data_IF_352156641728
#
_entry.id   IF_352156641728
#
_cell.length_a   1.000
_cell.length_b   1.000
_cell.length_c   1.000
_cell.angle_alpha   90.00
_cell.angle_beta   90.00
_cell.angle_gamma   90.00
#
_symmetry.space_group_name_H-M   'P 1'
#
loop_
_entity.id
_entity.type
_entity.pdbx_description
1 polymer ?
#
# COMPACT_ATOMS: atom_id res chain seq x y z
N UNK A 1 6.24 16.03 -33.66
CA UNK A 1 5.83 14.84 -33.10
C UNK A 1 6.39 14.71 -31.60
N UNK A 2 5.64 14.06 -30.51
CA UNK A 2 6.95 14.66 -29.12
C UNK A 2 8.33 13.74 -29.43
N UNK A 3 9.49 14.71 -29.22
CA UNK A 3 10.63 14.66 -29.39
C UNK A 3 11.10 13.96 -28.68
N UNK A 4 11.23 14.77 -27.20
CA UNK A 4 11.82 14.11 -26.18
C UNK A 4 11.40 14.68 -24.96
N UNK A 5 11.48 13.53 -23.89
CA UNK A 5 11.42 14.38 -22.89
C UNK A 5 12.48 13.90 -21.57
N UNK A 6 13.09 15.12 -21.41
CA UNK A 6 14.65 15.29 -20.76
C UNK A 6 13.96 14.67 -19.13
N UNK A 7 14.34 13.45 -19.17
CA UNK A 7 14.31 12.55 -17.78
C UNK A 7 15.06 13.24 -16.34
N UNK A 8 15.91 14.40 -16.71
CA UNK A 8 16.44 14.78 -15.39
C UNK A 8 15.79 16.02 -14.87
N UNK A 9 15.33 16.96 -16.07
CA UNK A 9 14.48 18.10 -15.84
C UNK A 9 13.25 17.47 -14.94
N UNK A 10 12.59 16.24 -15.69
CA UNK A 10 11.11 15.61 -15.12
C UNK A 10 11.26 15.40 -13.66
N UNK A 11 10.54 16.00 -13.19
CA UNK A 11 9.99 15.88 -11.65
C UNK A 11 8.52 15.10 -11.17
N UNK A 12 8.30 14.84 -12.69
CA UNK A 12 7.04 13.63 -11.95
C UNK A 12 5.92 14.05 -11.62
N UNK A 13 5.37 15.33 -12.10
CA UNK A 13 4.05 15.87 -11.76
C UNK A 13 2.68 15.45 -11.98
N UNK A 14 2.90 14.08 -13.33
CA UNK A 14 1.73 13.91 -13.66
C UNK A 14 0.93 14.74 -14.79
N UNK A 15 1.13 16.50 -14.57
CA UNK A 15 0.70 17.33 -15.81
C UNK A 15 0.14 16.65 -16.91
N UNK A 16 1.35 16.06 -17.49
CA UNK A 16 1.61 15.55 -18.88
C UNK A 16 0.42 14.60 -19.14
N UNK A 17 0.69 13.68 -18.71
CA UNK A 17 -0.45 12.96 -18.42
C UNK A 17 -1.98 13.42 -18.10
N UNK A 18 -2.18 14.09 -16.91
CA UNK A 18 -3.30 14.49 -16.92
C UNK A 18 -3.63 15.26 -18.13
N UNK A 19 -3.24 16.11 -18.98
CA UNK A 19 -3.00 17.21 -19.77
C UNK A 19 -3.76 16.92 -21.13
N UNK A 20 -3.06 15.12 -21.25
CA UNK A 20 -2.50 15.22 -23.26
C UNK A 20 -4.12 14.09 -23.62
N UNK A 21 -4.56 14.67 -24.42
CA UNK A 21 -6.16 14.29 -24.88
C UNK A 21 -6.36 12.97 -25.56
N UNK A 22 -4.55 12.80 -25.89
CA UNK A 22 -4.33 11.78 -26.94
C UNK A 22 -3.53 10.49 -26.15
N UNK A 23 -3.26 10.82 -24.95
CA UNK A 23 -3.00 10.30 -24.26
C UNK A 23 -1.49 9.44 -24.56
N UNK A 24 -0.96 9.84 -25.05
CA UNK A 24 0.82 10.27 -24.98
C UNK A 24 1.90 9.54 -24.26
N UNK A 25 1.18 9.77 -23.17
CA UNK A 25 1.51 9.64 -22.05
C UNK A 25 1.62 8.56 -21.02
N UNK A 26 2.52 7.96 -20.09
CA UNK A 26 2.10 6.94 -19.47
C UNK A 26 3.25 7.61 -18.19
N UNK A 27 2.39 7.23 -17.01
CA UNK A 27 3.12 7.93 -15.73
C UNK A 27 4.24 6.28 -15.50
N UNK A 28 5.60 6.08 -14.95
CA UNK A 28 6.04 4.99 -14.53
C UNK A 28 5.68 5.59 -12.82
N UNK A 29 4.85 4.37 -12.32
CA UNK A 29 4.81 4.58 -10.49
C UNK A 29 6.10 3.71 -9.86
N UNK A 30 6.69 2.54 -10.83
CA UNK A 30 7.95 2.15 -9.95
C UNK A 30 9.10 2.93 -9.96
N UNK A 31 9.60 3.85 -9.56
CA UNK A 31 10.26 4.40 -9.49
C UNK A 31 11.19 4.45 -7.95
N UNK A 32 12.60 4.35 -8.40
CA UNK A 32 13.87 4.32 -7.50
C UNK A 32 13.95 4.90 -6.13
N UNK A 33 13.30 5.88 -6.69
CA UNK A 33 12.16 7.14 -5.30
C UNK A 33 11.12 6.92 -4.94
N UNK A 34 11.45 6.77 -3.51
CA UNK A 34 9.76 6.59 -2.97
C UNK A 34 8.90 7.82 -2.89
N UNK A 35 7.85 7.70 -3.32
CA UNK A 35 6.97 9.12 -2.99
C UNK A 35 7.08 9.48 -1.54
N UNK A 36 6.52 11.18 -1.17
CA UNK A 36 7.02 11.48 0.04
C UNK A 36 5.82 11.03 1.17
N UNK A 37 4.80 10.82 0.65
CA UNK A 37 3.78 9.78 1.58
C UNK A 37 3.96 8.32 1.48
N UNK A 38 4.26 7.17 1.11
CA UNK A 38 5.29 6.12 0.85
C UNK A 38 6.18 6.09 1.82
N UNK A 39 6.97 6.94 1.79
CA UNK A 39 8.16 7.04 2.72
C UNK A 39 8.10 7.80 4.44
N UNK A 40 6.98 8.16 4.62
CA UNK A 40 6.28 8.39 5.34
C UNK A 40 5.31 7.40 6.36
N UNK A 41 4.78 6.56 5.26
CA UNK A 41 4.26 5.22 6.29
C UNK A 41 4.49 4.19 6.25
N UNK A 42 4.46 3.79 7.84
CA UNK A 42 5.30 2.86 8.45
C UNK A 42 4.78 1.66 8.07
N UNK A 43 3.97 1.08 7.35
CA UNK A 43 3.49 -0.23 6.45
C UNK A 43 3.79 0.00 4.70
N UNK A 44 4.65 1.62 4.57
CA UNK A 44 5.56 1.26 3.14
C UNK A 44 4.39 1.33 1.63
N UNK A 45 3.25 1.89 2.19
CA UNK A 45 2.19 1.49 1.05
C UNK A 45 2.74 2.50 -0.03
N UNK A 46 2.25 1.86 -1.65
CA UNK A 46 2.83 2.54 -2.35
C UNK A 46 1.80 3.59 -3.18
N UNK A 47 1.15 4.51 -2.16
CA UNK A 47 0.00 5.47 -2.38
C UNK A 47 0.07 5.89 -3.88
N UNK A 48 1.67 6.15 -4.62
CA UNK A 48 1.53 6.62 -5.49
C UNK A 48 0.69 5.63 -6.78
N UNK A 49 1.59 4.20 -6.71
CA UNK A 49 1.04 3.23 -7.85
C UNK A 49 -0.66 3.37 -7.58
N UNK A 50 -1.09 2.56 -6.66
CA UNK A 50 -2.70 2.35 -6.35
C UNK A 50 -3.27 3.53 -6.64
N UNK A 51 -3.22 4.68 -6.49
CA UNK A 51 -4.09 6.19 -6.78
C UNK A 51 -4.17 6.70 -7.65
N UNK A 52 -2.86 6.33 -8.42
CA UNK A 52 -2.70 6.42 -10.55
C UNK A 52 -3.68 5.12 -10.92
N UNK A 53 -3.55 4.14 -10.29
CA UNK A 53 -4.71 3.05 -10.94
C UNK A 53 -6.40 3.32 -11.13
N UNK A 54 -6.68 4.50 -9.68
CA UNK A 54 -7.85 4.83 -9.27
C UNK A 54 -8.23 5.68 -10.28
N UNK A 55 -7.51 6.94 -10.22
CA UNK A 55 -7.02 7.53 -11.60
C UNK A 55 -8.00 7.35 -13.20
N UNK A 56 -7.34 5.67 -13.11
CA UNK A 56 -7.85 5.10 -14.50
C UNK A 56 -8.77 4.37 -14.42
N UNK A 57 -9.66 4.64 -13.36
CA UNK A 57 -10.40 3.41 -12.93
C UNK A 57 -10.19 1.65 -12.89
N UNK A 58 -9.15 1.63 -12.83
CA UNK A 58 -8.63 0.35 -12.61
C UNK A 58 -8.68 -0.12 -11.29
N UNK A 59 -9.76 -0.76 -10.35
CA UNK A 59 -10.18 -0.72 -9.11
C UNK A 59 -9.45 -1.97 -8.58
N UNK A 60 -9.27 -3.46 -9.77
CA UNK A 60 -9.29 -4.67 -9.43
C UNK A 60 -7.31 -4.15 -9.08
N UNK A 61 -6.68 -3.65 -10.02
CA UNK A 61 -5.32 -3.76 -9.71
C UNK A 61 -4.60 -2.68 -8.46
N UNK A 62 -5.66 -1.30 -8.49
CA UNK A 62 -5.26 -0.37 -7.44
C UNK A 62 -5.68 -1.39 -5.76
N UNK A 63 -6.38 -2.32 -6.06
CA UNK A 63 -7.03 -3.34 -4.90
C UNK A 63 -5.60 -4.09 -4.79
N UNK A 64 -5.07 -4.89 -5.48
CA UNK A 64 -4.01 -5.46 -5.65
C UNK A 64 -2.65 -5.16 -5.24
N UNK A 65 -2.54 -3.90 -5.69
CA UNK A 65 -1.16 -2.89 -5.27
C UNK A 65 -1.69 -2.50 -4.07
N UNK A 66 -2.64 -1.93 -2.90
CA UNK A 66 -2.74 -1.63 -1.77
C UNK A 66 -2.67 -2.86 -0.77
N UNK A 67 -2.97 -4.16 -1.58
CA UNK A 67 -3.08 -5.57 -0.42
C UNK A 67 -1.66 -6.18 -0.60
N UNK A 68 -0.61 -5.25 -1.58
CA UNK A 68 0.35 -5.62 -1.28
C UNK A 68 1.58 -5.23 0.24
N UNK A 69 0.95 -4.23 0.51
CA UNK A 69 1.33 -3.63 1.80
C UNK A 69 0.47 -3.35 3.10
N UNK A 70 -1.20 -3.42 2.46
CA UNK A 70 -2.00 -2.98 3.74
C UNK A 70 -3.09 -4.17 3.07
N UNK A 71 -3.53 -5.14 3.98
CA UNK A 71 -4.65 -5.63 3.73
C UNK A 71 -5.73 -5.37 4.98
N UNK A 72 -5.60 -4.67 5.16
CA UNK A 72 -6.53 -4.13 6.65
C UNK A 72 -7.10 -2.16 6.32
N UNK A 73 -7.23 -2.20 4.90
CA UNK A 73 -7.36 -0.57 4.15
C UNK A 73 -9.09 -0.18 5.40
N UNK A 74 -9.94 -0.61 5.65
CA UNK A 74 -11.09 -0.22 6.56
C UNK A 74 -10.93 0.12 7.80
N UNK A 75 -9.98 -0.75 8.57
CA UNK A 75 -9.22 -0.64 9.31
C UNK A 75 -8.33 0.46 9.61
N UNK A 76 -7.34 0.68 8.33
CA UNK A 76 -6.52 2.08 8.59
C UNK A 76 -7.05 3.30 8.22
N UNK A 77 -8.38 3.62 7.43
CA UNK A 77 -8.91 4.64 7.12
C UNK A 77 -9.56 5.15 8.35
N UNK A 78 -9.56 3.96 9.63
CA UNK A 78 -10.83 4.71 11.02
C UNK A 78 -9.41 5.11 11.92
N UNK A 79 -8.68 4.40 11.76
CA UNK A 79 -7.84 4.70 12.94
C UNK A 79 -6.30 5.00 12.76
N UNK A 80 -6.13 4.98 11.87
CA UNK A 80 -4.38 5.37 11.20
C UNK A 80 -4.39 6.84 11.60
N UNK A 81 -3.32 7.55 12.42
CA UNK A 81 -2.97 8.95 12.66
C UNK A 81 -2.65 9.41 10.75
N UNK A 82 -2.76 9.23 9.95
CA UNK A 82 -2.77 9.30 8.42
C UNK A 82 -1.20 10.07 8.30
N UNK A 83 -0.43 9.27 8.99
CA UNK A 83 1.22 9.83 8.59
C UNK A 83 1.46 10.32 7.08
N UNK A 84 1.02 9.70 6.14
CA UNK A 84 1.21 9.77 4.77
C UNK A 84 0.73 11.13 4.44
N UNK A 85 -0.77 11.64 4.85
CA UNK A 85 -0.86 13.00 4.84
C UNK A 85 -0.11 14.36 4.93
N UNK A 86 0.52 13.72 6.40
CA UNK A 86 1.21 15.15 6.79
C UNK A 86 2.48 15.26 6.42
N UNK A 87 2.95 14.70 5.69
CA UNK A 87 4.37 14.67 4.44
C UNK A 87 3.52 14.48 2.54
N UNK A 88 2.81 14.73 2.46
CA UNK A 88 1.70 14.90 1.21
C UNK A 88 2.29 16.43 0.67
N UNK A 89 3.11 16.56 -0.32
CA UNK A 89 3.17 17.14 -1.23
C UNK A 89 2.26 18.52 -1.50
N UNK A 90 0.89 17.85 -1.70
CA UNK A 90 0.20 18.56 -2.25
C UNK A 90 -0.50 19.64 -0.88
N UNK A 91 0.09 19.49 0.39
CA UNK A 91 -0.20 20.49 0.85
C UNK A 91 0.32 21.82 1.29
N UNK A 92 0.95 21.55 -0.38
CA UNK A 92 2.10 23.19 -0.48
C UNK A 92 1.06 24.06 -1.39
N UNK A 93 -0.02 23.07 -1.66
CA UNK A 93 -0.64 23.92 -3.14
C UNK A 93 -2.20 24.12 -2.41
N UNK A 94 -2.77 22.72 -1.93
CA UNK A 94 -4.11 23.25 -1.03
C UNK A 94 -3.91 22.60 -0.10
N UNK A 95 -4.62 21.16 0.26
CA UNK A 95 -4.63 20.13 1.20
C UNK A 95 -4.41 18.99 0.62
N UNK A 96 -4.06 18.01 1.37
CA UNK A 96 -3.01 16.56 1.45
C UNK A 96 -4.56 16.19 0.60
N UNK A 97 -3.83 15.05 -0.26
CA UNK A 97 -4.83 13.63 -0.60
C UNK A 97 -5.68 13.50 0.78
N UNK A 98 -7.20 12.68 0.30
CA UNK A 98 -7.75 12.64 1.20
C UNK A 98 -7.91 10.68 1.23
N UNK A 99 -6.45 10.55 1.71
CA UNK A 99 -5.96 9.04 1.58
C UNK A 99 -7.09 8.10 2.43
N UNK A 100 -7.32 8.53 3.59
CA UNK A 100 -8.36 7.53 4.46
C UNK A 100 -9.39 7.24 3.68
N UNK A 101 -10.38 8.24 2.75
CA UNK A 101 -11.38 8.13 2.39
C UNK A 101 -10.96 7.09 0.89
N UNK A 102 -9.95 6.85 0.26
CA UNK A 102 -9.70 6.61 -0.91
C UNK A 102 -9.01 4.77 -0.09
N UNK A 103 -8.87 4.67 0.97
CA UNK A 103 -8.78 3.17 1.30
C UNK A 103 -9.98 2.62 1.73
N UNK A 104 -10.86 3.90 2.51
CA UNK A 104 -12.10 3.39 2.69
C UNK A 104 -12.71 2.97 1.71
N UNK A 105 -12.88 3.68 0.60
CA UNK A 105 -13.35 3.29 -0.62
C UNK A 105 -13.28 1.68 -0.89
N UNK A 106 -11.86 1.67 -1.54
CA UNK A 106 -10.72 0.81 -1.41
C UNK A 106 -11.18 -0.96 -1.38
N UNK A 107 -11.30 -0.32 0.41
CA UNK A 107 -11.68 -1.46 1.35
C UNK A 107 -13.02 -2.23 0.92
N UNK A 108 -14.16 -1.32 0.85
CA UNK A 108 -15.50 -1.84 0.47
C UNK A 108 -15.48 -2.29 -0.79
N UNK A 109 -14.90 -2.00 -1.50
CA UNK A 109 -15.19 -2.97 -2.78
C UNK A 109 -14.27 -3.94 -2.83
N UNK A 110 -13.03 -3.84 -2.02
CA UNK A 110 -12.30 -5.25 -1.47
C UNK A 110 -12.75 -6.43 -1.24
N UNK A 111 -14.33 -5.97 -0.15
CA UNK A 111 -14.86 -6.80 0.51
C UNK A 111 -15.88 -7.60 -0.40
N UNK A 112 -16.47 -6.77 -1.47
CA UNK A 112 -16.72 -7.48 -3.01
C UNK A 112 -16.37 -8.13 -3.98
N UNK A 113 -15.32 -8.01 -3.90
CA UNK A 113 -14.19 -7.90 -5.36
C UNK A 113 -13.01 -8.94 -4.63
N UNK A 114 -13.07 -9.61 -3.52
CA UNK A 114 -12.12 -10.37 -3.31
C UNK A 114 -10.64 -11.35 -4.15
N UNK A 115 -10.07 -10.98 -4.65
CA UNK A 115 -8.57 -11.35 -5.28
C UNK A 115 -8.60 -12.56 -4.74
N UNK A 116 -8.64 -13.72 -5.64
CA UNK A 116 -8.29 -14.91 -5.50
C UNK A 116 -6.84 -15.36 -4.98
N UNK A 117 -6.54 -15.64 -3.79
CA UNK A 117 -5.42 -15.97 -3.45
C UNK A 117 -4.85 -17.41 -4.06
N UNK A 118 -3.58 -17.66 -4.34
CA UNK A 118 -3.15 -18.46 -4.82
C UNK A 118 -3.64 -19.92 -3.75
N UNK A 119 -3.51 -21.03 -4.66
CA UNK A 119 -3.94 -22.21 -3.61
C UNK A 119 -3.25 -22.68 -2.40
N UNK A 120 -2.86 -23.26 -1.74
CA UNK A 120 -2.32 -23.56 -0.48
C UNK A 120 -1.69 -24.66 -0.98
N UNK A 121 -0.39 -24.81 -1.61
CA UNK A 121 0.63 -25.73 -1.84
C UNK A 121 1.78 -25.74 -1.14
N UNK A 122 1.88 -24.69 0.22
CA UNK A 122 3.01 -25.08 0.67
C UNK A 122 2.74 -26.48 1.92
N UNK A 123 3.63 -26.88 1.93
CA UNK A 123 4.08 -28.35 3.16
C UNK A 123 3.95 -27.55 4.90
N UNK A 124 3.53 -27.15 5.56
CA UNK A 124 3.61 -27.29 6.78
C UNK A 124 2.44 -25.73 6.87
N UNK A 125 2.36 -25.90 8.27
CA UNK A 125 1.25 -24.65 9.13
C UNK A 125 2.23 -23.39 9.97
N UNK A 126 1.48 -22.52 9.78
CA UNK A 126 1.46 -21.54 10.50
C UNK A 126 0.68 -20.96 10.98
N UNK A 127 1.13 -20.76 12.75
CA UNK A 127 0.81 -20.58 13.90
C UNK A 127 0.21 -18.71 13.57
N UNK A 128 -0.41 -17.72 13.74
CA UNK A 128 -0.17 -16.34 14.25
C UNK A 128 -1.10 -16.60 15.30
N UNK A 129 -0.45 -15.53 16.22
CA UNK A 129 -1.36 -15.62 17.91
C UNK A 129 -1.23 -14.23 18.04
N UNK A 130 -2.43 -14.02 18.56
CA UNK A 130 -3.35 -12.91 18.57
C UNK A 130 -3.88 -12.43 16.87
N UNK A 131 -4.85 -11.70 17.56
CA UNK A 131 -5.80 -11.51 16.13
C UNK A 131 -5.51 -9.71 16.39
N UNK A 132 -4.46 -8.69 16.80
CA UNK A 132 -4.60 -7.27 16.18
C UNK A 132 -4.47 -7.10 15.28
N UNK A 133 -3.70 -5.62 14.23
CA UNK A 133 -3.51 -5.42 13.21
C UNK A 133 -1.90 -6.01 12.72
N UNK A 134 -1.21 -6.49 13.89
CA UNK A 134 -0.14 -7.03 13.41
C UNK A 134 -0.49 -8.52 12.77
N UNK A 135 -1.15 -9.77 14.00
CA UNK A 135 -1.47 -10.50 13.37
C UNK A 135 -2.36 -10.74 12.20
N UNK A 136 -3.47 -10.59 12.12
CA UNK A 136 -4.45 -10.19 10.71
C UNK A 136 -3.73 -9.97 9.47
N UNK A 137 -2.93 -8.59 9.66
CA UNK A 137 -1.74 -8.54 8.18
C UNK A 137 -0.66 -9.79 8.06
N UNK A 138 -0.32 -10.58 9.51
CA UNK A 138 0.93 -11.06 9.33
C UNK A 138 0.18 -12.45 8.48
N UNK A 139 -1.02 -12.84 8.85
CA UNK A 139 -1.74 -14.14 8.93
C UNK A 139 -1.90 -14.02 7.02
N UNK A 140 -2.76 -12.80 6.58
CA UNK A 140 -2.57 -12.19 5.29
C UNK A 140 -1.70 -12.59 4.33
N UNK A 141 -0.47 -11.99 4.66
CA UNK A 141 0.84 -11.81 4.13
C UNK A 141 1.25 -13.53 4.10
N UNK A 142 1.25 -14.22 5.03
CA UNK A 142 1.93 -15.81 4.70
C UNK A 142 0.77 -16.15 4.12
N UNK A 143 -0.89 -16.10 3.44
CA UNK A 143 -1.26 -16.74 3.00
C UNK A 143 -1.59 -16.55 1.77
N UNK A 144 -0.86 -15.18 1.36
CA UNK A 144 -0.41 -14.67 0.06
C UNK A 144 0.44 -15.58 -0.38
N UNK A 145 1.40 -16.30 0.45
CA UNK A 145 2.75 -17.18 -0.14
C UNK A 145 2.30 -18.48 -0.28
N UNK A 146 0.59 -18.72 -0.33
CA UNK A 146 0.55 -20.39 -0.48
C UNK A 146 0.67 -20.96 0.98
N UNK A 147 0.34 -20.73 2.18
CA UNK A 147 0.89 -21.46 3.14
C UNK A 147 -0.39 -21.38 4.01
N UNK A 148 -0.55 -22.67 4.70
CA UNK A 148 -1.97 -22.70 5.64
C UNK A 148 -2.09 -21.95 6.57
N UNK A 149 -3.00 -21.58 7.28
CA UNK A 149 -2.42 -20.38 8.79
C UNK A 149 -3.71 -20.31 9.25
N UNK A 150 -3.42 -20.52 10.54
CA UNK A 150 -4.27 -20.66 11.68
C UNK A 150 -4.26 -19.27 12.49
N UNK A 151 -4.82 -18.51 12.66
CA UNK A 151 -4.61 -17.49 14.21
C UNK A 151 -5.55 -17.99 14.90
N UNK A 152 -4.77 -17.81 16.10
CA UNK A 152 -5.08 -18.11 17.55
C UNK A 152 -5.36 -17.00 18.42
N UNK A 153 -6.60 -16.86 18.84
CA UNK A 153 -6.82 -15.16 19.65
C UNK A 153 -7.86 -16.01 20.71
N UNK A 154 -7.40 -15.09 21.79
CA UNK A 154 -8.21 -15.37 22.99
C UNK A 154 -9.53 -14.98 23.61
N UNK A 155 -9.83 -14.25 22.93
CA UNK A 155 -11.15 -13.36 22.70
C UNK A 155 -12.45 -14.34 21.95
N UNK A 156 -13.34 -14.11 22.13
CA UNK A 156 -14.31 -14.86 21.41
C UNK A 156 -14.50 -14.26 19.96
N UNK A 157 -13.70 -12.50 19.85
CA UNK A 157 -14.31 -12.61 18.26
C UNK A 157 -12.96 -11.97 18.06
N UNK A 158 -12.35 -12.08 16.57
CA UNK A 158 -10.76 -11.39 16.34
C UNK A 158 -11.16 -9.90 16.17
N UNK A 159 -10.25 -9.28 15.86
CA UNK A 159 -9.95 -7.91 15.98
C UNK A 159 -8.99 -7.07 17.44
N UNK A 160 -8.72 -8.01 18.17
CA UNK A 160 -7.47 -7.49 19.07
C UNK A 160 -8.21 -5.95 19.95
N UNK A 161 -7.62 -5.17 19.93
CA UNK A 161 -8.17 -3.97 20.73
C UNK A 161 -8.79 -2.77 19.50
N UNK A 162 -8.58 -3.20 18.55
CA UNK A 162 -9.67 -2.68 17.72
C UNK A 162 -11.19 -2.53 17.45
N UNK A 163 -11.62 -3.36 18.34
CA UNK A 163 -12.81 -3.74 18.50
C UNK A 163 -13.31 -2.65 19.21
N UNK A 164 -12.75 -2.18 20.33
CA UNK A 164 -13.43 -0.88 20.65
C UNK A 164 -13.18 0.27 20.09
N UNK A 165 -12.66 0.52 18.84
CA UNK A 165 -12.13 1.88 18.14
C UNK A 165 -12.91 1.76 16.51
N UNK A 166 -13.64 0.32 16.40
CA UNK A 166 -13.87 0.53 15.40
C UNK A 166 -15.72 -0.01 15.12
N UNK A 167 -16.30 0.43 14.27
CA UNK A 167 -17.60 -0.42 13.96
C UNK A 167 -17.92 -2.13 14.08
N UNK A 168 -18.39 -2.54 15.06
CA UNK A 168 -18.47 -3.64 14.89
C UNK A 168 -18.45 -5.33 13.56
N UNK A 169 -19.82 -4.46 12.77
CA UNK A 169 -20.02 -5.16 11.48
C UNK A 169 -18.53 -4.77 10.83
N UNK A 170 -17.93 -3.61 10.57
CA UNK A 170 -16.79 -3.23 9.83
C UNK A 170 -16.01 -4.44 10.03
N UNK A 171 -15.54 -4.45 11.14
CA UNK A 171 -14.79 -4.99 11.81
C UNK A 171 -15.26 -6.92 11.27
N UNK A 172 -16.21 -7.46 11.47
CA UNK A 172 -16.82 -8.66 11.09
C UNK A 172 -16.51 -8.93 9.81
N UNK A 173 -16.80 -7.95 9.10
CA UNK A 173 -16.58 -7.91 7.40
C UNK A 173 -15.56 -8.25 7.03
N UNK A 174 -14.39 -7.28 7.61
CA UNK A 174 -13.00 -7.66 7.44
C UNK A 174 -12.28 -8.70 7.81
N UNK A 175 -13.06 -9.38 8.76
CA UNK A 175 -12.76 -10.65 9.66
C UNK A 175 -13.06 -12.17 8.55
N UNK A 176 -14.55 -11.36 8.31
CA UNK A 176 -14.89 -12.97 7.04
C UNK A 176 -14.52 -12.89 6.14
N UNK A 177 -14.17 -11.64 5.57
CA UNK A 177 -13.23 -11.58 4.20
C UNK A 177 -11.57 -11.93 4.50
N UNK A 178 -11.22 -11.83 5.41
CA UNK A 178 -9.55 -12.92 5.95
C UNK A 178 -10.28 -14.37 5.91
N UNK A 179 -11.46 -14.90 6.39
CA UNK A 179 -11.76 -16.13 6.22
C UNK A 179 -11.92 -16.66 5.02
N UNK A 180 -12.62 -15.59 4.14
CA UNK A 180 -12.83 -16.35 2.63
C UNK A 180 -11.54 -16.52 1.87
N UNK A 181 -10.34 -15.50 2.19
CA UNK A 181 -8.92 -15.74 1.76
C UNK A 181 -8.62 -16.95 2.42
N UNK A 182 -9.25 -18.05 2.95
CA UNK A 182 -8.66 -19.12 3.52
C UNK A 182 -7.75 -19.09 5.13
N UNK A 183 -7.98 -18.11 5.75
CA UNK A 183 -7.31 -18.12 7.05
C UNK A 183 -8.10 -18.90 8.17
N UNK A 184 -7.87 -20.00 8.66
CA UNK A 184 -8.49 -20.63 10.17
C UNK A 184 -8.62 -19.81 11.42
N UNK A 185 -9.22 -19.25 11.47
CA UNK A 185 -9.60 -18.61 13.03
C UNK A 185 -10.27 -19.91 14.34
N UNK A 186 -9.02 -20.03 15.27
CA UNK A 186 -9.23 -20.44 16.38
C UNK A 186 -9.51 -19.48 17.52
N UNK A 187 -10.63 -18.70 18.09
CA UNK A 187 -11.36 -18.34 19.21
C UNK A 187 -10.97 -18.85 20.53
N UNK A 188 -11.33 -17.79 21.56
CA UNK A 188 -11.37 -18.46 23.13
C UNK A 188 -9.74 -19.25 23.00
N UNK A 189 -8.62 -19.18 22.48
CA UNK A 189 -7.51 -19.86 22.79
C UNK A 189 -6.78 -19.05 23.53
N UNK A 190 -6.35 -19.06 24.69
CA UNK A 190 -4.73 -18.07 24.67
C UNK A 190 -4.02 -19.01 24.72
N UNK A 191 -2.68 -18.18 24.06
CA UNK A 191 -1.02 -19.36 24.06
C UNK A 191 -0.44 -18.53 24.94
N UNK A 192 0.02 -19.11 25.39
CA UNK A 192 1.43 -18.87 26.47
C UNK A 192 2.20 -19.78 27.44
N UNK A 193 3.09 -20.09 28.13
CA UNK A 193 3.94 -20.79 28.89
C UNK A 193 3.03 -21.16 29.44
N UNK A 194 2.07 -20.98 30.51
CA UNK A 194 0.93 -21.49 31.38
C UNK A 194 -0.37 -21.54 30.85
N UNK A 195 -0.44 -21.73 29.69
CA UNK A 195 -1.84 -21.83 28.50
C UNK A 195 -1.84 -23.13 28.92
N UNK A 196 -3.17 -24.10 28.35
CA UNK A 196 -3.36 -25.44 27.26
C UNK A 196 -2.37 -25.47 26.03
N UNK A 197 -2.59 -24.43 25.45
CA UNK A 197 -2.01 -24.18 24.21
C UNK A 197 -0.41 -23.56 24.23
N UNK A 198 0.82 -23.80 24.20
CA UNK A 198 1.80 -23.22 24.10
C UNK A 198 2.79 -23.16 22.96
N UNK A 199 3.38 -22.20 22.50
CA UNK A 199 4.49 -21.83 21.42
C UNK A 199 5.16 -23.55 21.17
N UNK A 200 5.58 -24.26 21.93
CA UNK A 200 6.28 -25.55 21.86
C UNK A 200 5.44 -26.78 21.10
N UNK A 201 3.98 -26.46 22.24
CA UNK A 201 2.86 -28.04 21.77
C UNK A 201 2.65 -27.65 20.02
N UNK A 202 2.38 -25.90 19.49
CA UNK A 202 2.11 -25.52 18.01
C UNK A 202 3.31 -26.35 17.37
N UNK A 203 4.70 -26.02 18.02
CA UNK A 203 5.88 -26.65 17.38
C UNK A 203 6.30 -28.15 17.42
N UNK A 204 5.40 -28.75 17.51
CA UNK A 204 5.35 -30.38 17.61
C UNK A 204 4.63 -30.64 16.96
N UNK A 205 2.90 -29.89 16.92
CA UNK A 205 2.21 -30.18 15.68
C UNK A 205 2.28 -29.76 14.70
N UNK A 206 3.77 -30.19 13.98
CA UNK A 206 4.12 -30.04 12.42
C UNK A 206 4.17 -28.41 11.74
N UNK A 207 3.90 -27.34 12.94
CA UNK A 207 3.72 -26.20 12.41
C UNK A 207 5.02 -25.30 12.29
N UNK A 208 5.76 -24.84 11.43
CA UNK A 208 6.66 -24.79 10.83
C UNK A 208 7.25 -23.38 10.79
N UNK A 209 6.54 -22.20 11.49
CA UNK A 209 6.81 -20.96 11.63
C UNK A 209 5.62 -20.33 12.97
N UNK A 210 5.86 -19.46 13.58
CA UNK A 210 4.78 -18.93 14.96
C UNK A 210 5.10 -17.73 14.94
N UNK A 211 4.26 -16.70 14.39
CA UNK A 211 4.22 -15.21 14.39
C UNK A 211 3.63 -14.96 15.46
N UNK A 212 4.39 -14.18 16.90
CA UNK A 212 3.68 -13.69 17.98
C UNK A 212 3.14 -12.51 18.01
N UNK A 213 2.16 -11.96 17.62
CA UNK A 213 1.60 -10.74 17.11
C UNK A 213 0.73 -10.29 18.55
N UNK A 214 0.78 -10.51 19.41
CA UNK A 214 0.01 -9.72 20.83
C UNK A 214 0.50 -8.34 21.30
N UNK A 215 -0.78 -8.24 21.96
CA UNK A 215 -0.74 -6.70 22.25
C UNK A 215 0.77 -6.70 23.76
N UNK A 216 0.89 -5.33 23.34
CA UNK A 216 1.62 -4.84 25.00
C UNK A 216 1.53 -5.33 26.09
N UNK A 217 2.62 -5.32 26.90
CA UNK A 217 2.87 -6.25 28.35
C UNK A 217 1.93 -7.71 28.27
N UNK A 218 1.92 -8.54 26.93
CA UNK A 218 1.91 -10.09 27.05
C UNK A 218 3.47 -10.70 26.89
N UNK A 219 4.53 -9.81 26.49
CA UNK A 219 5.90 -10.86 26.51
C UNK A 219 6.52 -11.76 27.20
N UNK A 220 6.32 -11.39 28.46
CA UNK A 220 5.94 -12.49 29.57
C UNK A 220 5.38 -13.93 29.70
N UNK A 221 4.12 -13.58 28.74
CA UNK A 221 3.48 -14.87 28.82
C UNK A 221 4.10 -16.10 27.75
N UNK A 222 5.75 -15.72 27.30
CA UNK A 222 6.19 -16.50 26.32
C UNK A 222 7.86 -16.61 27.18
N UNK A 223 7.73 -16.31 28.19
CA UNK A 223 9.35 -16.58 28.40
C UNK A 223 10.48 -17.47 28.17
N UNK A 224 9.35 -18.69 28.03
CA UNK A 224 9.91 -20.13 28.36
C UNK A 224 10.58 -20.53 26.31
N UNK A 225 10.20 -19.47 26.02
CA UNK A 225 10.42 -19.82 24.29
C UNK A 225 11.18 -18.43 23.86
N UNK A 226 11.36 -17.22 24.44
CA UNK A 226 12.09 -15.92 23.85
C UNK A 226 12.41 -15.19 25.07
N UNK A 227 13.49 -14.62 24.44
CA UNK A 227 14.32 -13.50 25.62
C UNK A 227 13.42 -12.42 25.53
N UNK A 228 13.83 -12.04 27.03
CA UNK A 228 12.53 -10.57 26.83
C UNK A 228 13.73 -9.31 27.87
N UNK A 229 13.62 -8.23 27.05
CA UNK A 229 14.37 -7.05 27.41
C UNK A 229 13.45 -6.45 27.65
N UNK A 230 13.30 -5.40 28.52
CA UNK A 230 11.88 -4.23 28.94
C UNK A 230 10.83 -4.48 28.99
N UNK A 231 11.00 -5.62 29.24
CA UNK A 231 9.15 -6.45 29.00
C UNK A 231 8.62 -6.25 27.94
N UNK A 232 9.63 -6.24 26.54
CA UNK A 232 9.26 -6.77 25.02
C UNK A 232 9.78 -8.15 24.72
N UNK A 233 9.46 -8.66 23.84
CA UNK A 233 10.19 -9.68 23.14
C UNK A 233 11.22 -9.45 22.58
N UNK A 234 12.54 -9.77 22.94
CA UNK A 234 13.93 -9.61 22.01
C UNK A 234 13.60 -9.70 20.71
N UNK A 235 14.16 -9.18 19.57
CA UNK A 235 13.88 -9.50 18.68
C UNK A 235 14.99 -8.86 17.42
N UNK A 236 15.26 -9.30 16.52
CA UNK A 236 16.47 -9.20 15.35
C UNK A 236 15.92 -7.80 14.59
N UNK A 237 16.53 -6.38 14.61
CA UNK A 237 15.39 -5.39 14.20
C UNK A 237 15.19 -5.36 13.01
N UNK A 238 15.37 -6.22 11.68
CA UNK A 238 15.30 -6.28 10.49
C UNK A 238 14.56 -7.40 9.99
N UNK A 239 14.80 -8.75 11.14
CA UNK A 239 14.01 -9.91 10.51
C UNK A 239 12.90 -10.33 11.33
N UNK A 240 12.83 -9.78 12.22
CA UNK A 240 11.79 -10.02 13.84
C UNK A 240 11.60 -10.82 13.83
N UNK A 241 12.61 -12.00 13.99
CA UNK A 241 13.10 -13.41 14.45
C UNK A 241 13.53 -13.04 15.96
N UNK A 242 12.97 -14.09 16.49
CA UNK A 242 13.75 -14.01 18.16
C UNK A 242 15.36 -15.12 18.14
N UNK A 243 15.53 -15.07 19.11
CA UNK A 243 16.65 -16.33 19.54
C UNK A 243 15.76 -17.80 19.07
N UNK A 244 14.58 -17.98 19.11
CA UNK A 244 14.07 -19.12 19.13
C UNK A 244 13.94 -19.50 17.43
N UNK A 245 14.63 -20.22 16.87
CA UNK A 245 14.38 -21.24 15.51
C UNK A 245 12.82 -21.28 15.41
N UNK A 246 12.34 -20.56 13.99
CA UNK A 246 11.40 -20.54 13.74
C UNK A 246 10.05 -19.79 14.25
N UNK A 247 10.54 -18.95 15.04
CA UNK A 247 9.52 -17.70 15.70
C UNK A 247 9.85 -16.64 15.69
N UNK A 248 8.79 -15.73 15.11
CA UNK A 248 8.88 -14.29 14.78
C UNK A 248 7.94 -13.93 15.94
N UNK A 249 8.24 -12.51 15.86
CA UNK A 249 7.24 -11.32 16.71
C UNK A 249 7.39 -10.12 16.19
N UNK A 250 6.45 -9.54 16.17
CA UNK A 250 5.68 -8.33 15.04
C UNK A 250 4.16 -7.80 16.40
N UNK A 251 4.51 -6.63 15.95
CA UNK A 251 3.79 -5.51 16.41
C UNK A 251 3.95 -5.07 18.22
N UNK A 252 3.15 -5.08 18.89
CA UNK A 252 3.51 -4.40 20.15
C UNK A 252 4.55 -5.06 21.55
N UNK A 253 4.27 -6.54 20.91
CA UNK A 253 4.55 -7.25 21.70
C UNK A 253 6.13 -7.45 22.15
N UNK A 254 6.89 -6.82 20.74
CA UNK A 254 8.31 -6.21 20.84
C UNK A 254 8.66 -4.85 21.12
N UNK A 255 7.41 -4.15 21.74
CA UNK A 255 7.86 -2.95 22.53
C UNK A 255 7.94 -1.81 20.60
N UNK A 256 7.11 -2.27 19.68
CA UNK A 256 7.15 -1.17 18.94
C UNK A 256 5.61 -0.30 19.35
N UNK A 257 5.84 0.64 18.20
CA UNK A 257 4.37 1.36 18.24
C UNK A 257 2.73 0.54 18.24
N UNK A 258 1.86 1.08 18.24
CA UNK A 258 0.55 0.58 18.68
C UNK A 258 -0.25 1.35 17.28
N UNK A 259 0.45 1.79 16.27
CA UNK A 259 -0.38 2.29 15.54
C UNK A 259 -0.58 1.23 14.63
N UNK A 260 -1.70 1.27 13.72
CA UNK A 260 -2.27 0.21 12.90
C UNK A 260 -1.18 0.17 11.56
N UNK A 261 -0.43 1.44 11.19
CA UNK A 261 -0.15 0.99 10.78
C UNK A 261 1.57 0.54 10.89
N UNK A 262 2.64 0.83 12.03
CA UNK A 262 2.93 0.28 12.22
C UNK A 262 3.30 -1.15 12.71
N UNK A 263 2.17 -1.23 13.20
CA UNK A 263 1.33 -3.11 13.25
C UNK A 263 1.16 -3.68 12.07
N UNK A 264 1.17 -3.21 11.03
CA UNK A 264 0.85 -4.38 9.25
C UNK A 264 2.67 -4.04 9.03
N UNK A 265 3.27 -3.10 8.94
CA UNK A 265 4.55 -2.90 8.81
C UNK A 265 5.53 -3.86 8.74
N UNK A 266 5.55 -3.87 10.20
CA UNK A 266 6.43 -5.19 11.35
C UNK A 266 5.58 -6.34 11.12
N UNK A 267 4.28 -6.65 10.87
CA UNK A 267 3.85 -7.50 10.20
C UNK A 267 4.32 -8.54 8.89
N UNK A 268 4.56 -7.66 7.92
CA UNK A 268 5.05 -7.52 6.46
C UNK A 268 6.16 -8.32 6.59
N UNK A 269 7.47 -7.37 7.73
CA UNK A 269 8.97 -7.42 7.78
C UNK A 269 9.02 -9.27 8.52
N UNK A 270 7.75 -9.70 9.14
CA UNK A 270 7.98 -10.84 10.31
C UNK A 270 7.63 -11.94 9.17
N UNK A 271 6.60 -11.93 8.43
CA UNK A 271 6.24 -12.40 7.63
C UNK A 271 7.03 -12.89 6.26
N UNK A 272 7.48 -12.02 5.67
CA UNK A 272 8.84 -12.19 4.97
C UNK A 272 9.69 -13.11 5.17
N UNK A 273 10.36 -13.01 6.61
CA UNK A 273 11.13 -13.64 7.28
C UNK A 273 10.77 -14.74 7.75
N UNK A 274 9.89 -15.39 8.64
CA UNK A 274 8.99 -16.32 8.77
C UNK A 274 8.80 -17.45 6.82
N UNK A 275 8.57 -16.74 5.73
CA UNK A 275 8.84 -16.94 4.72
C UNK A 275 10.09 -17.73 4.11
N UNK A 276 10.79 -16.74 4.18
CA UNK A 276 12.62 -17.00 3.86
C UNK A 276 12.87 -18.60 4.94
N UNK A 277 12.35 -18.11 6.03
CA UNK A 277 12.97 -19.81 6.87
C UNK A 277 12.03 -20.98 6.56
N UNK A 278 11.10 -20.85 6.09
CA UNK A 278 10.43 -22.09 5.71
C UNK A 278 11.07 -22.34 4.33
N UNK A 279 11.38 -21.73 3.58
CA UNK A 279 11.87 -21.69 1.82
C UNK A 279 13.48 -22.48 2.49
N UNK A 280 13.99 -21.96 3.41
CA UNK A 280 15.31 -22.16 3.79
C UNK A 280 16.42 -21.19 3.65
N UNK A 281 15.29 -20.16 3.03
CA UNK A 281 16.41 -19.10 1.99
C UNK A 281 17.21 -18.11 3.33
N UNK A 282 17.79 -17.52 3.02
CA UNK A 282 18.51 -16.29 4.13
C UNK A 282 17.39 -15.19 4.11
N UNK A 283 17.29 -15.26 5.14
CA UNK A 283 16.48 -13.69 5.78
C UNK A 283 16.50 -12.03 5.34
N UNK A 284 18.28 -12.23 5.17
CA UNK A 284 18.87 -10.48 5.33
C UNK A 284 19.07 -10.38 3.52
N UNK A 285 19.51 -11.31 3.11
CA UNK A 285 20.05 -11.34 1.80
C UNK A 285 19.16 -10.71 0.77
N UNK A 286 17.86 -12.35 1.05
CA UNK A 286 16.28 -12.14 0.17
C UNK A 286 15.53 -11.36 0.49
N UNK A 287 15.90 -10.09 1.04
CA UNK A 287 15.02 -9.10 1.40
C UNK A 287 15.25 -7.81 0.05
N UNK A 288 13.94 -7.71 -0.31
CA UNK A 288 13.75 -6.87 -1.89
C UNK A 288 14.32 -5.16 -1.27
N UNK A 289 14.75 -4.82 -2.33
CA UNK A 289 15.98 -3.24 -2.03
C UNK A 289 14.88 -2.26 -1.66
N UNK A 290 14.98 -1.77 -0.54
CA UNK A 290 14.30 -0.62 0.43
C UNK A 290 14.25 0.59 -1.30
N UNK A 291 13.69 1.25 -1.27
CA UNK A 291 13.58 2.35 -2.63
C UNK A 291 14.30 2.95 -1.67
N UNK A 292 15.43 4.26 -2.73
CA UNK A 292 16.69 5.15 -2.06
C UNK A 292 16.15 5.99 -1.82
N UNK A 293 15.91 7.53 -1.10
CA UNK A 293 15.48 8.75 -1.02
C UNK A 293 14.35 8.91 -1.62
N UNK A 294 13.77 10.04 -1.14
CA UNK A 294 12.54 10.70 -1.53
C UNK A 294 12.18 11.38 -2.10
N UNK A 295 11.61 11.47 -3.39
CA UNK A 295 11.07 12.14 -4.62
C UNK A 295 10.56 13.85 -3.76
N UNK A 296 11.86 14.66 -4.71
CA UNK A 296 11.37 15.82 -3.46
C UNK A 296 10.33 16.85 -5.25
N UNK A 297 9.81 17.59 -4.70
CA UNK A 297 9.09 18.05 -5.97
C UNK A 297 8.91 19.63 -5.49
N UNK A 298 9.76 20.46 -6.32
CA UNK A 298 9.39 22.33 -5.95
C UNK A 298 8.32 22.35 -6.41
N UNK A 299 7.26 22.48 -5.61
CA UNK A 299 6.13 22.81 -5.92
C UNK A 299 6.18 24.37 -5.63
N UNK A 300 7.09 25.19 -5.12
CA UNK A 300 6.85 26.27 -5.43
C UNK A 300 7.06 27.42 -6.69
N UNK A 301 7.94 26.59 -7.87
CA UNK A 301 8.10 26.96 -9.31
C UNK A 301 7.08 25.89 -10.04
N UNK A 302 5.81 24.61 -9.52
CA UNK A 302 5.23 24.31 -10.49
C UNK A 302 4.26 25.31 -10.83
N UNK A 303 3.75 26.38 -9.88
CA UNK A 303 2.64 26.75 -10.29
C UNK A 303 2.81 28.57 -10.34
N UNK A 304 3.98 28.71 -10.59
CA UNK A 304 4.66 30.01 -11.03
C UNK A 304 4.15 30.84 -12.14
N UNK A 305 2.89 29.48 -13.12
CA UNK A 305 1.82 30.09 -14.79
C UNK A 305 0.46 29.95 -13.87
N UNK A 306 -0.20 30.85 -13.42
CA UNK A 306 -1.52 30.81 -13.88
C UNK A 306 -2.44 29.90 -12.30
N UNK A 307 -3.09 30.37 -10.95
CA UNK A 307 -3.80 30.24 -10.76
C UNK A 307 -5.14 29.27 -11.22
N UNK A 308 -5.53 29.64 -12.17
CA UNK A 308 -6.37 29.20 -12.85
C UNK A 308 -6.45 27.32 -13.91
N UNK A 309 -5.37 27.20 -13.67
CA UNK A 309 -4.87 25.83 -14.17
C UNK A 309 -6.01 24.35 -13.37
N UNK A 310 -6.47 23.63 -14.41
CA UNK A 310 -7.27 22.82 -13.51
C UNK A 310 -7.05 21.86 -12.87
N UNK A 311 -5.70 21.80 -12.63
CA UNK A 311 -4.97 20.89 -12.02
C UNK A 311 -5.48 21.21 -10.34
N UNK A 312 -4.90 22.94 -10.16
CA UNK A 312 -4.46 23.58 -8.89
C UNK A 312 -6.04 23.39 -7.73
N UNK A 313 -6.99 23.47 -8.80
CA UNK A 313 -8.34 23.89 -7.92
C UNK A 313 -9.47 22.75 -7.79
N UNK A 314 -8.83 21.28 -8.06
CA UNK A 314 -9.73 20.99 -7.62
C UNK A 314 -9.78 20.72 -5.85
N UNK A 315 -11.06 21.43 -5.94
CA UNK A 315 -11.83 20.99 -4.35
C UNK A 315 -11.14 20.04 -2.75
N UNK A 316 -10.67 20.25 -1.96
CA UNK A 316 -10.56 19.17 -1.18
C UNK A 316 -11.69 18.53 -0.95
N UNK A 317 -11.92 17.16 -1.47
CA UNK A 317 -13.35 16.40 -0.26
C UNK A 317 -13.38 16.60 0.71
N UNK A 318 -15.03 16.74 1.52
CA UNK A 318 -15.08 16.99 2.95
C UNK A 318 -13.66 15.41 3.56
N UNK A 319 -13.32 15.74 4.70
CA UNK A 319 -12.79 15.08 5.55
C UNK A 319 -14.10 14.09 5.41
N UNK A 320 -13.31 12.98 6.54
CA UNK A 320 -13.80 11.82 6.70
C UNK A 320 -14.67 12.21 8.34
N UNK A 321 -14.65 13.10 8.65
CA UNK A 321 -15.43 14.00 9.54
C UNK A 321 -16.81 13.56 9.28
N UNK A 322 -17.45 13.18 10.48
CA UNK A 322 -18.74 13.13 10.11
C UNK A 322 -20.10 13.57 9.42
N UNK A 323 -19.60 13.28 7.94
CA UNK A 323 -21.01 13.98 7.09
C UNK A 323 -21.57 12.25 7.17
N UNK A 324 -23.16 13.44 7.08
CA UNK A 324 -24.07 12.34 6.75
C UNK A 324 -24.15 11.45 5.17
N UNK A 325 -23.95 10.61 5.34
CA UNK A 325 -23.70 10.00 4.03
C UNK A 325 -22.12 10.54 3.46
N UNK A 326 -21.10 9.18 3.21
CA UNK A 326 -21.04 7.64 3.10
C UNK A 326 -20.14 7.50 2.49
N UNK A 327 -19.42 6.17 2.33
CA UNK A 327 -18.35 5.49 1.94
C UNK A 327 -18.09 5.99 0.10
N UNK A 328 -17.23 7.21 -0.21
CA UNK A 328 -16.92 7.73 -0.93
C UNK A 328 -18.00 6.80 -2.28
N UNK A 329 -18.78 7.66 -3.09
CA UNK A 329 -18.76 6.86 -4.77
C UNK A 329 -17.94 6.90 -5.32
N UNK A 330 -18.00 6.62 -6.75
CA UNK A 330 -17.21 6.35 -7.78
C UNK A 330 -16.34 7.78 -8.09
N UNK A 331 -17.37 8.80 -8.02
CA UNK A 331 -17.74 9.88 -9.05
C UNK A 331 -16.13 10.99 -7.81
N UNK A 332 -16.52 10.83 -6.39
CA UNK A 332 -15.75 11.06 -5.70
C UNK A 332 -14.91 10.97 -5.52
N UNK A 333 -14.51 9.15 -5.45
CA UNK A 333 -13.39 8.85 -5.30
C UNK A 333 -12.43 9.02 -6.53
N UNK A 334 -12.90 9.42 -7.62
CA UNK A 334 -11.72 9.93 -8.92
C UNK A 334 -11.61 11.15 -8.97
N UNK A 335 -12.88 11.99 -8.33
CA UNK A 335 -12.28 13.77 -8.14
C UNK A 335 -11.36 13.72 -7.51
N UNK A 336 -11.31 13.28 -6.21
CA UNK A 336 -10.16 13.07 -4.99
C UNK A 336 -8.77 12.43 -5.30
N UNK A 337 -9.36 11.01 -5.78
CA UNK A 337 -7.57 10.14 -6.86
C UNK A 337 -6.87 10.88 -7.54
N UNK A 338 -7.94 12.05 -8.62
CA UNK A 338 -6.99 13.10 -9.30
C UNK A 338 -6.43 14.29 -8.30
N UNK A 339 -6.36 14.12 -7.43
CA UNK A 339 -5.95 15.41 -6.77
C UNK A 339 -4.24 14.88 -6.78
N UNK A 340 -4.30 13.64 -6.51
CA UNK A 340 -2.73 13.51 -6.43
C UNK A 340 -2.05 13.61 -7.53
N UNK A 341 -0.58 14.51 -7.24
CA UNK A 341 0.26 14.64 -8.62
C UNK A 341 1.10 13.78 -8.72
N UNK A 342 1.01 12.41 -8.56
CA UNK A 342 1.93 11.37 -8.88
C UNK A 342 3.42 11.41 -8.48
N UNK A 343 3.84 12.19 -6.79
CA UNK A 343 4.89 12.54 -6.97
C UNK A 343 6.15 12.07 -7.16
N UNK A 344 6.99 12.17 -8.15
CA UNK A 344 8.51 11.60 -8.56
C UNK A 344 7.97 10.45 -9.56
N UNK A 345 6.77 10.79 -10.07
CA UNK A 345 6.46 9.36 -11.39
C UNK A 345 6.75 10.02 -12.80
N UNK A 346 8.42 9.69 -13.17
CA UNK A 346 9.00 10.18 -14.19
C UNK A 346 7.60 10.10 -15.70
N UNK A 347 7.55 10.79 -16.05
CA UNK A 347 6.62 11.07 -17.52
C UNK A 347 7.36 9.80 -18.63
N UNK A 348 6.86 9.06 -19.18
CA UNK A 348 7.50 8.22 -20.23
C UNK A 348 6.54 8.71 -21.86
N UNK A 349 6.83 8.14 -23.09
CA UNK A 349 6.18 7.86 -24.00
C UNK A 349 5.87 7.24 -24.44
N UNK A 350 4.60 6.67 -24.70
CA UNK A 350 4.39 5.40 -24.73
C UNK A 350 4.24 5.16 -26.04
N UNK A 351 3.32 6.04 -26.97
CA UNK A 351 2.71 6.82 -28.33
C UNK A 351 3.18 7.60 -28.90
N UNK A 352 4.50 8.00 -29.27
CA UNK A 352 5.22 9.17 -29.45
C UNK A 352 4.30 9.50 -30.98
N UNK A 353 4.50 8.79 -31.86
CA UNK A 353 3.83 9.18 -32.85
C UNK A 353 2.46 9.41 -33.26
N UNK A 354 1.44 9.14 -31.97
CA UNK A 354 0.11 9.94 -31.77
C UNK A 354 -0.17 11.31 -31.21
N UNK A 355 0.98 11.80 -30.96
CA UNK A 355 1.63 13.10 -30.55
C UNK A 355 0.73 14.18 -31.88
N UNK A 356 -0.59 14.61 -30.88
CA UNK A 356 -0.86 15.70 -32.56
C UNK A 356 -0.23 16.96 -32.53
N UNK A 357 0.73 17.20 -31.59
CA UNK A 357 1.41 18.77 -32.11
C UNK A 357 1.01 19.70 -31.58
N UNK A 358 -0.09 19.20 -30.38
CA UNK A 358 -0.90 20.65 -29.99
C UNK A 358 -0.45 21.79 -28.98
N UNK A 359 1.16 21.17 -28.21
CA UNK A 359 2.20 21.71 -27.60
C UNK A 359 1.67 22.07 -25.79
N UNK A 360 0.07 21.76 -25.24
CA UNK A 360 0.09 21.85 -24.41
C UNK A 360 0.52 21.44 -23.40
N UNK A 361 1.24 19.82 -23.65
CA UNK A 361 2.18 19.88 -22.29
C UNK A 361 3.46 20.12 -22.30
N UNK A 362 4.05 20.59 -23.45
CA UNK A 362 5.51 21.43 -23.44
C UNK A 362 5.19 22.83 -22.61
N UNK A 363 4.23 23.68 -23.34
CA UNK A 363 3.67 25.05 -22.24
C UNK A 363 3.04 24.40 -20.73
N UNK A 364 2.74 23.81 -20.28
CA UNK A 364 2.24 23.34 -19.30
C UNK A 364 3.38 23.12 -18.82
N UNK A 365 4.48 22.55 -18.94
CA UNK A 365 5.19 21.63 -18.35
C UNK A 365 6.17 22.68 -17.40
N UNK A 366 6.07 22.59 -15.97
CA UNK A 366 6.76 23.67 -14.67
C UNK A 366 8.18 23.66 -15.23
N UNK A 367 9.11 22.36 -15.80
CA UNK A 367 10.16 22.37 -15.48
C UNK A 367 11.06 22.04 -16.98
N UNK A 368 9.98 22.64 -18.10
CA UNK A 368 10.23 22.32 -19.74
C UNK A 368 10.93 20.51 -20.08
N UNK A 369 10.67 20.15 -19.33
CA UNK A 369 11.28 18.79 -19.79
C UNK A 369 10.93 18.12 -20.89
N UNK A 370 9.55 18.56 -21.62
CA UNK A 370 8.73 18.27 -22.92
C UNK A 370 9.40 18.96 -24.18
N UNK A 371 9.61 18.84 -24.90
CA UNK A 371 9.84 19.10 -25.88
C UNK A 371 8.99 18.22 -27.40
N UNK A 372 8.35 19.36 -27.52
CA UNK A 372 7.10 18.83 -29.16
C UNK A 372 8.31 19.14 -30.18
N UNK A 373 7.95 18.45 -31.44
CA UNK A 373 8.49 18.65 -32.29
C UNK A 373 7.47 19.71 -33.28
N UNK A 374 7.82 20.68 -33.89
CA UNK A 374 6.69 21.80 -34.63
C UNK A 374 6.12 21.19 -35.51
N UNK A 375 7.26 20.17 -36.23
CA UNK A 375 6.56 19.59 -37.68
C UNK A 375 6.21 18.01 -37.34
N UNK A 376 4.96 17.90 -37.51
CA UNK A 376 4.78 16.26 -38.00
C UNK A 376 5.50 16.26 -39.20
N UNK A 377 6.25 15.71 -39.62
CA UNK A 377 6.94 15.04 -40.69
C UNK A 377 5.77 13.97 -41.27
N UNK A 378 5.62 14.23 -42.99
CA UNK A 378 4.78 13.56 -43.38
C UNK A 378 4.26 12.34 -43.39
N UNK A 379 2.85 12.05 -42.69
CA UNK A 379 2.81 10.79 -42.56
C UNK A 379 2.92 9.84 -44.10
N UNK A 380 3.73 8.33 -44.01
CA UNK A 380 3.43 7.90 -44.77
C UNK A 380 2.37 7.35 -45.86
N UNK A 381 1.44 7.56 -45.13
CA UNK A 381 0.03 7.51 -45.65
C UNK A 381 -1.35 8.41 -46.09
N UNK A 382 -0.51 9.80 -45.86
CA UNK A 382 -1.17 10.60 -46.36
C UNK A 382 -1.66 10.44 -48.06
N UNK A 383 -2.77 9.75 -48.14
CA UNK A 383 -3.02 10.05 -49.85
C UNK A 383 -3.02 10.89 -50.23
N UNK A 384 -1.91 10.88 -51.24
CA UNK A 384 -1.73 12.10 -52.03
C UNK A 384 -3.00 11.65 -53.61
N UNK A 385 -3.75 12.44 -53.00
CA UNK A 385 -4.72 12.79 -54.50
C UNK A 385 -3.65 13.70 -55.00
N UNK A 386 -3.32 13.63 -56.32
CA UNK A 386 -3.37 13.88 -57.16
C UNK A 386 -4.26 14.65 -58.07
N UNK A 387 -4.81 15.61 -57.96
CA UNK A 387 -5.80 16.07 -58.99
C UNK A 387 -5.01 16.43 -60.39
N UNK A 388 -5.05 15.52 -61.18
CA UNK A 388 -4.46 15.56 -62.53
C UNK A 388 -5.41 16.58 -63.12
N UNK A 389 -5.43 18.28 -63.26
CA UNK A 389 -6.05 18.92 -64.31
C UNK A 389 -7.16 19.26 -63.41
N UNK A 390 -6.50 20.48 -62.90
CA UNK A 390 -7.03 22.15 -62.53
C UNK A 390 -5.84 22.85 -62.29
#
# INVERSE_FOLDING_TARGET
MLRSIDREKCIGCGLCFKSCSFDVYRLNTHQEKAAPCSAGCPAGTDMRSYLHLLQQGRHAEAAAELLQYNPLPLLTSRVCPHFCEKVCTRKKIDAAVNIPALEDYLGHWILDHAPALPDISRAGDIAVIGSGAAGLAAAYFMRLRGCNVTVYEKEKTPGGRFRASIPADLLAAQTAWLKDCGITFVTETAVGDKEAVTVRSLRKACTKAVIIATGRHTAEQFASVVDIIDGAIDVDPVTLATRTNGVFAAGPVRGASHDPAHEIGDAREAAWSANCFIDGWDMLESRPPRKRGIAVMPVETMFRYDEKLPIGNLPAAPRNESSPGGIFNYETMILEANRCITCGSKAEAAYRNDCMTCYFCEIACPVQAILVDPFKERLPRTIEFEREGV
#
